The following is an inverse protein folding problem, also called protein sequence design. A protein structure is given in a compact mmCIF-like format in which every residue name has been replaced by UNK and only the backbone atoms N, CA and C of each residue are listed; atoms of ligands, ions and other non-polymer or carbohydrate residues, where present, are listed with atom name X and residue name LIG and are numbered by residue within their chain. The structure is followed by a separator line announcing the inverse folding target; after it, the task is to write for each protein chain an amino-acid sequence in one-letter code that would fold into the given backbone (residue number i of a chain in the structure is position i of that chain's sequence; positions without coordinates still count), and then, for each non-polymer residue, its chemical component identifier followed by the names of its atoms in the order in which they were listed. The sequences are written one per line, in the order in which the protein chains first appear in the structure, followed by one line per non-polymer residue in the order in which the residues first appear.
data_IF_356517899181
#
_entry.id   IF_356517899181
#
_cell.length_a   1.000
_cell.length_b   1.000
_cell.length_c   1.000
_cell.angle_alpha   90.00
_cell.angle_beta   90.00
_cell.angle_gamma   90.00
#
_symmetry.space_group_name_H-M   'P 1'
#
loop_
_entity.id
_entity.type
_entity.pdbx_description
1 polymer ?
#
# COMPACT_ATOMS: atom_id res chain seq x y z
N UNK A 1 -0.26 6.02 -9.89
CA UNK A 1 -1.23 5.57 -10.61
C UNK A 1 -2.33 6.04 -9.94
N UNK A 2 -3.13 5.74 -10.68
CA UNK A 2 -4.84 5.82 -10.22
C UNK A 2 -5.63 4.89 -9.37
N UNK A 3 -5.80 4.65 -8.08
CA UNK A 3 -6.32 3.58 -7.97
C UNK A 3 -7.84 2.75 -8.64
N UNK A 4 -7.74 1.67 -8.86
CA UNK A 4 -8.54 1.09 -9.80
C UNK A 4 -9.90 0.66 -8.77
N UNK A 5 -9.76 0.36 -7.38
CA UNK A 5 -10.60 0.31 -6.32
C UNK A 5 -11.99 1.40 -5.93
N UNK A 6 -11.35 2.64 -6.02
CA UNK A 6 -11.86 3.78 -5.77
C UNK A 6 -12.23 4.57 -7.42
N UNK A 7 -12.40 3.65 -8.12
CA UNK A 7 -13.01 4.11 -9.53
C UNK A 7 -11.74 5.47 -9.89
N UNK A 8 -10.95 5.88 -9.75
CA UNK A 8 -9.37 6.57 -9.58
C UNK A 8 -9.31 8.16 -8.89
N UNK A 9 -10.22 7.80 -8.06
CA UNK A 9 -10.01 8.92 -6.92
C UNK A 9 -8.56 9.25 -6.67
N UNK A 10 -8.45 8.02 -6.08
CA UNK A 10 -7.10 7.89 -5.07
C UNK A 10 -5.69 7.61 -5.96
N UNK A 11 -4.68 8.14 -4.98
CA UNK A 11 -3.47 8.05 -5.95
C UNK A 11 -2.48 6.61 -5.03
N UNK A 12 -2.33 5.40 -6.23
CA UNK A 12 -1.34 4.63 -5.47
C UNK A 12 -0.40 4.99 -5.44
N UNK A 13 0.57 5.23 -4.53
CA UNK A 13 1.73 5.59 -3.86
C UNK A 13 2.41 4.17 -3.61
N UNK A 14 3.82 4.58 -3.68
CA UNK A 14 4.75 3.56 -3.26
C UNK A 14 5.27 3.89 -2.06
N UNK A 15 5.23 2.65 -1.34
CA UNK A 15 5.86 2.76 0.64
C UNK A 15 6.87 1.22 0.24
N UNK A 16 7.91 1.77 1.24
CA UNK A 16 8.49 0.83 2.00
C UNK A 16 8.15 0.42 3.59
N UNK A 17 7.85 -1.07 4.06
CA UNK A 17 7.87 -0.82 5.40
C UNK A 17 9.52 -1.18 5.90
N UNK A 18 9.53 -0.53 6.79
CA UNK A 18 11.22 0.10 7.34
C UNK A 18 11.78 -1.31 8.26
N UNK A 19 10.55 -2.16 8.70
CA UNK A 19 11.53 -3.30 9.26
C UNK A 19 11.87 -4.64 8.55
N UNK A 20 10.68 -4.43 7.28
CA UNK A 20 11.14 -5.78 6.57
C UNK A 20 11.46 -5.37 4.97
N UNK A 21 12.35 -3.65 4.48
CA UNK A 21 12.52 -3.46 3.75
C UNK A 21 11.03 -3.68 2.00
N UNK A 22 9.88 -4.40 2.84
CA UNK A 22 8.73 -4.92 1.76
C UNK A 22 8.58 -3.60 0.86
N UNK A 23 8.28 -3.52 -0.46
CA UNK A 23 7.59 -2.87 -0.72
C UNK A 23 5.71 -3.02 -0.98
N UNK A 24 5.50 -2.04 -0.85
CA UNK A 24 4.04 -1.70 -0.89
C UNK A 24 3.18 -0.73 -1.86
N UNK A 25 2.67 -1.05 -2.56
CA UNK A 25 1.39 -0.05 -3.15
C UNK A 25 0.16 0.37 -2.66
N UNK A 26 0.09 1.57 -2.15
CA UNK A 26 -1.29 1.70 -1.33
C UNK A 26 -2.05 2.80 -1.53
N UNK A 27 -2.97 2.61 -1.86
CA UNK A 27 -3.88 3.90 -2.70
C UNK A 27 -4.18 4.69 -0.95
N UNK A 28 -4.21 6.60 -0.99
CA UNK A 28 -4.06 7.36 -0.22
C UNK A 28 -5.46 7.67 0.05
N UNK A 29 -6.59 7.25 -0.58
CA UNK A 29 -8.10 7.68 -0.40
C UNK A 29 -8.51 6.45 0.23
N UNK A 30 -8.63 5.26 -0.06
CA UNK A 30 -8.87 3.62 0.20
C UNK A 30 -8.02 2.64 1.23
N UNK A 31 -7.27 3.14 1.17
CA UNK A 31 -6.36 2.01 1.56
C UNK A 31 -5.68 0.78 1.02
N UNK A 32 -6.57 0.78 -0.13
CA UNK A 32 -6.26 -0.46 -0.67
C UNK A 32 -4.72 -0.24 -0.90
N UNK A 33 -3.84 -1.88 -0.64
CA UNK A 33 -2.56 -2.30 -0.37
C UNK A 33 -2.38 -3.39 -1.73
N UNK A 34 -0.90 -3.29 -2.41
CA UNK A 34 -1.09 -4.24 -3.26
C UNK A 34 0.48 -4.89 -3.09
N UNK A 35 0.84 -5.88 -2.96
CA UNK A 35 2.59 -6.14 -2.78
C UNK A 35 3.27 -5.92 -3.91
N UNK A 36 4.67 -5.41 -4.21
CA UNK A 36 5.27 -5.22 -5.26
C UNK A 36 5.00 -6.21 -6.27
N UNK A 37 4.87 -7.58 -6.40
CA UNK A 37 4.96 -8.80 -6.80
C UNK A 37 3.55 -9.23 -7.31
N UNK A 38 2.72 -8.24 -7.05
CA UNK A 38 0.85 -7.87 -7.58
C UNK A 38 0.99 -6.90 -8.40
N UNK A 39 0.05 -7.58 -9.48
CA UNK A 39 -0.61 -6.43 -10.13
C UNK A 39 -2.05 -5.87 -9.70
N UNK A 40 -1.89 -4.62 -9.29
CA UNK A 40 -2.20 -3.61 -9.31
C UNK A 40 -3.84 -3.48 -9.64
N UNK A 41 -4.98 -4.19 -8.94
CA UNK A 41 -6.42 -4.24 -9.77
C UNK A 41 -7.39 -4.37 -8.28
N UNK A 42 -8.85 -4.53 -8.94
CA UNK A 42 -9.99 -4.28 -8.14
C UNK A 42 -9.98 -5.89 -7.66
N UNK A 43 -9.63 -6.93 -8.22
CA UNK A 43 -9.40 -8.34 -7.62
C UNK A 43 -8.39 -8.76 -6.78
N UNK A 44 -7.93 -7.80 -6.51
CA UNK A 44 -6.04 -8.78 -5.63
C UNK A 44 -5.69 -7.37 -4.54
N UNK A 45 -6.42 -6.25 -3.95
CA UNK A 45 -6.08 -5.72 -2.72
C UNK A 45 -6.19 -6.02 -1.67
N UNK A 46 -5.66 -5.65 -0.78
CA UNK A 46 -6.02 -5.79 0.75
C UNK A 46 -5.91 -4.71 1.03
N UNK A 47 -6.70 -4.71 2.53
CA UNK A 47 -6.49 -3.28 3.49
C UNK A 47 -5.24 -3.34 4.09
N UNK A 48 -4.83 -1.95 3.80
CA UNK A 48 -3.18 -1.39 4.67
C UNK A 48 -3.14 -1.86 6.23
N UNK A 49 -4.45 -1.27 7.01
CA UNK A 49 -3.76 -1.75 8.06
C UNK A 49 -3.93 -3.17 8.35
N UNK A 50 -4.63 -3.83 7.89
CA UNK A 50 -5.42 -5.76 8.03
C UNK A 50 -3.73 -6.41 7.33
N UNK A 51 -2.43 -6.05 6.40
CA UNK A 51 -1.53 -6.45 6.30
C UNK A 51 -0.83 -6.36 6.79
N UNK A 52 -0.36 -4.89 7.57
CA UNK A 52 0.63 -4.43 8.42
C UNK A 52 0.66 -4.91 9.58
N UNK A 53 -0.96 -5.79 10.15
CA UNK A 53 -0.63 -6.31 11.43
C UNK A 53 -0.51 -7.30 11.00
N UNK A 54 -1.07 -8.80 9.87
CA UNK A 54 -0.56 -9.57 9.63
C UNK A 54 1.32 -9.91 10.04
N UNK A 55 1.59 -9.15 9.59
CA UNK A 55 3.30 -9.04 9.63
C UNK A 55 3.56 -8.12 10.98
N UNK A 56 2.74 -8.10 12.05
CA UNK A 56 3.33 -7.37 13.29
C UNK A 56 3.45 -5.99 14.06
N UNK A 57 2.81 -5.39 12.72
CA UNK A 57 2.93 -3.92 12.76
C UNK A 57 1.50 -3.07 13.02
N UNK A 58 1.64 -1.87 13.43
CA UNK A 58 0.36 -1.28 13.49
C UNK A 58 -0.50 -0.12 12.10
N UNK A 59 0.84 -0.47 11.60
CA UNK A 59 0.36 0.21 10.02
C UNK A 59 0.64 1.56 10.31
N UNK A 60 1.35 2.95 10.89
CA UNK A 60 1.96 3.61 11.25
C UNK A 60 2.83 4.44 10.37
N UNK A 61 2.92 5.87 10.32
CA UNK A 61 3.93 6.34 9.87
C UNK A 61 5.37 6.14 9.90
N UNK A 62 5.85 5.66 11.02
CA UNK A 62 7.45 5.68 11.78
C UNK A 62 7.82 4.22 11.26
N UNK A 63 6.80 3.34 10.82
CA UNK A 63 6.77 1.61 10.56
C UNK A 63 6.80 1.56 9.08
N UNK A 64 6.81 2.67 8.35
CA UNK A 64 6.76 3.19 6.56
C UNK A 64 7.64 3.94 6.17
N UNK A 65 7.79 3.91 4.95
CA UNK A 65 8.61 5.18 4.09
C UNK A 65 8.02 5.42 2.99
N UNK A 66 7.47 6.16 2.44
CA UNK A 66 7.04 6.66 1.45
C UNK A 66 8.06 7.17 0.07
N UNK A 67 7.91 6.01 -0.67
CA UNK A 67 8.95 6.05 -1.91
C UNK A 67 8.45 7.37 -2.86
N UNK A 68 8.53 8.39 -3.09
CA UNK A 68 7.58 9.21 -4.53
C UNK A 68 8.95 8.55 -5.46
N UNK A 69 7.85 8.03 -6.43
CA UNK A 69 8.54 8.09 -7.79
C UNK A 69 8.35 9.02 -8.82
N UNK A 70 9.62 10.10 -8.64
CA UNK A 70 9.63 10.81 -9.83
C UNK A 70 9.15 10.78 -11.59
#
# INVERSE_FOLDING_TARGET
MQCPRCDGQGIVEKLRVRSTGEILYVCDECEATWLETEKISIDSFRDFTTYMRSIGLKGLLPEIEIITSE
#
